data_IF_350274906097
#
_entry.id   IF_350274906097
#
_cell.length_a   1.000
_cell.length_b   1.000
_cell.length_c   1.000
_cell.angle_alpha   90.00
_cell.angle_beta   90.00
_cell.angle_gamma   90.00
#
_symmetry.space_group_name_H-M   'P 1'
#
loop_
_entity.id
_entity.type
_entity.pdbx_description
1 polymer ?
#
# COMPACT_ATOMS: atom_id res chain seq x y z
N UNK A 1 23.88 5.89 16.04
CA UNK A 1 24.80 6.42 15.22
C UNK A 1 25.09 7.76 15.59
N UNK A 2 25.88 8.53 15.97
CA UNK A 2 26.41 9.58 16.98
C UNK A 2 26.71 10.75 15.77
N UNK A 3 26.05 11.73 15.57
CA UNK A 3 26.72 12.61 14.20
C UNK A 3 26.54 13.80 14.93
N UNK A 4 27.81 14.76 14.66
CA UNK A 4 27.81 16.03 15.16
C UNK A 4 27.91 16.91 13.86
N UNK A 5 26.85 18.21 14.29
CA UNK A 5 26.52 18.95 12.89
C UNK A 5 26.94 20.43 13.66
N UNK A 6 27.47 21.24 13.09
CA UNK A 6 27.18 22.50 13.57
C UNK A 6 26.35 23.36 12.42
N UNK A 7 25.38 24.57 12.82
CA UNK A 7 24.27 24.78 11.92
C UNK A 7 25.36 25.61 11.60
N UNK A 8 24.94 26.23 10.17
CA UNK A 8 25.55 27.51 9.65
C UNK A 8 24.34 28.21 9.00
N UNK A 9 24.68 29.97 8.93
CA UNK A 9 23.35 30.81 8.74
C UNK A 9 22.72 30.38 7.42
N UNK A 10 22.11 30.24 6.88
CA UNK A 10 21.33 30.80 5.72
C UNK A 10 21.18 32.41 4.88
N UNK A 11 20.64 32.01 4.06
CA UNK A 11 20.54 33.96 3.26
C UNK A 11 19.72 34.85 4.31
N UNK A 12 18.84 33.93 5.22
CA UNK A 12 17.99 34.61 5.56
C UNK A 12 18.59 34.83 6.64
N UNK A 13 19.38 34.52 6.93
CA UNK A 13 20.08 34.87 8.56
C UNK A 13 19.66 33.52 9.86
N UNK A 14 19.31 32.97 8.92
CA UNK A 14 18.32 32.01 10.34
C UNK A 14 19.67 30.31 10.35
N UNK A 15 20.01 30.27 11.50
CA UNK A 15 20.48 29.16 11.57
C UNK A 15 19.93 27.28 10.98
N UNK A 16 20.69 26.79 10.14
CA UNK A 16 20.08 25.54 9.45
C UNK A 16 21.04 24.26 9.52
N UNK A 17 20.68 23.09 10.04
CA UNK A 17 21.61 22.09 9.69
C UNK A 17 22.31 21.57 8.69
N UNK A 18 21.58 22.00 7.44
CA UNK A 18 21.85 21.57 6.15
C UNK A 18 21.37 20.17 5.92
N UNK A 19 20.54 19.36 7.12
CA UNK A 19 20.32 18.25 6.95
C UNK A 19 18.56 18.16 6.97
N UNK A 20 17.96 17.22 5.98
CA UNK A 20 16.81 16.70 6.18
C UNK A 20 16.54 15.54 6.77
N UNK A 21 15.25 15.76 7.80
CA UNK A 21 15.74 14.78 9.09
C UNK A 21 14.12 14.43 8.69
N UNK A 22 13.78 13.36 8.70
CA UNK A 22 12.33 12.14 8.81
C UNK A 22 12.29 11.56 10.14
N UNK A 23 11.08 12.05 11.03
CA UNK A 23 11.07 10.85 11.68
C UNK A 23 10.08 10.09 12.16
N UNK A 24 9.08 10.58 11.28
CA UNK A 24 7.91 9.51 10.89
C UNK A 24 7.23 9.45 9.80
N UNK A 25 6.56 8.50 9.31
CA UNK A 25 5.98 8.69 7.76
C UNK A 25 4.80 8.24 7.82
N UNK A 26 3.75 8.51 7.29
CA UNK A 26 2.52 7.86 6.89
C UNK A 26 2.04 8.18 5.61
N UNK A 27 1.25 7.00 4.95
CA UNK A 27 0.47 6.95 3.94
C UNK A 27 -0.29 6.10 3.82
N UNK A 28 -1.36 5.78 2.94
CA UNK A 28 -2.82 5.20 2.18
C UNK A 28 -2.03 4.18 1.66
N UNK A 29 -2.54 2.57 1.99
CA UNK A 29 -2.37 1.69 1.73
C UNK A 29 -3.00 0.23 1.61
N UNK A 30 -2.98 -0.95 1.03
CA UNK A 30 -4.09 -1.96 0.92
C UNK A 30 -3.81 -3.27 1.39
N UNK A 31 -4.20 -3.72 2.49
CA UNK A 31 -3.90 -4.67 3.24
C UNK A 31 -4.54 -5.82 2.01
N UNK A 32 -3.28 -6.63 1.62
CA UNK A 32 -3.55 -7.80 0.59
C UNK A 32 -4.16 -8.57 1.33
N UNK A 33 -3.70 -9.33 2.55
CA UNK A 33 -4.34 -10.52 2.79
C UNK A 33 -3.84 -10.60 4.64
N UNK A 34 -5.03 -11.07 5.19
CA UNK A 34 -4.28 -11.66 6.63
C UNK A 34 -4.12 -13.42 7.02
N UNK A 35 -3.57 -13.82 7.74
CA UNK A 35 -3.46 -15.28 7.84
C UNK A 35 -4.02 -15.44 9.44
N UNK A 36 -5.21 -15.77 9.55
CA UNK A 36 -6.10 -16.49 11.30
C UNK A 36 -5.23 -16.98 11.71
N UNK A 37 -4.27 -18.05 10.94
CA UNK A 37 -3.53 -18.98 12.78
C UNK A 37 -2.50 -18.01 12.99
N UNK A 38 -1.36 -17.18 12.52
CA UNK A 38 -0.39 -16.14 12.91
C UNK A 38 -0.82 -15.21 13.55
N UNK A 39 -1.89 -14.81 13.23
CA UNK A 39 -2.22 -13.08 13.61
C UNK A 39 -1.65 -11.95 12.40
N UNK A 40 -0.83 -12.53 11.11
CA UNK A 40 -0.22 -11.83 10.44
C UNK A 40 -0.80 -11.38 9.32
N UNK A 41 -0.49 -9.80 9.38
CA UNK A 41 -0.62 -9.61 7.83
C UNK A 41 0.36 -9.17 6.77
N UNK A 42 -0.32 -8.87 5.19
CA UNK A 42 0.99 -8.32 4.60
C UNK A 42 0.00 -7.85 3.79
N UNK A 43 0.84 -6.19 3.62
CA UNK A 43 -0.04 -5.30 2.77
C UNK A 43 1.05 -4.91 1.69
N UNK A 44 0.87 -3.85 0.85
CA UNK A 44 1.00 -3.10 -0.27
C UNK A 44 1.81 -3.82 -1.23
N UNK A 45 2.14 -5.08 -1.26
CA UNK A 45 2.78 -6.13 -2.26
C UNK A 45 4.62 -5.59 -3.00
N UNK A 46 4.84 -4.36 -2.34
CA UNK A 46 5.96 -3.61 -2.18
C UNK A 46 6.53 -3.00 -0.99
N UNK A 47 7.81 -2.91 -0.89
CA UNK A 47 8.54 -1.77 0.48
C UNK A 47 7.96 -0.65 0.27
N UNK A 48 8.13 -0.04 1.70
CA UNK A 48 8.18 1.55 1.63
C UNK A 48 9.51 2.00 1.26
N UNK A 49 9.65 3.51 0.42
CA UNK A 49 11.05 3.40 0.07
C UNK A 49 11.03 4.63 0.50
N UNK A 50 12.02 5.50 0.49
CA UNK A 50 12.43 7.11 0.64
C UNK A 50 12.52 7.48 -0.79
N UNK A 51 11.80 8.51 -1.07
CA UNK A 51 11.57 9.06 -2.54
C UNK A 51 12.73 9.89 -2.68
N UNK A 52 14.25 10.08 -1.94
CA UNK A 52 14.79 10.97 -2.52
C UNK A 52 15.81 9.58 -3.02
N UNK A 53 16.05 8.67 -2.16
CA UNK A 53 17.45 7.69 -2.38
C UNK A 53 17.03 6.68 -2.81
N UNK A 54 15.55 6.10 -3.17
CA UNK A 54 14.59 5.37 -3.25
C UNK A 54 15.31 3.56 -2.94
N UNK A 55 15.90 4.16 -1.96
CA UNK A 55 15.98 2.99 -0.51
C UNK A 55 14.79 2.62 0.27
N UNK A 56 14.94 1.00 0.60
CA UNK A 56 13.74 0.50 1.55
C UNK A 56 14.49 1.33 2.98
N UNK A 57 12.92 1.74 3.53
CA UNK A 57 13.28 2.63 5.05
C UNK A 57 13.82 1.18 5.79
N UNK A 58 14.49 1.76 6.86
CA UNK A 58 14.66 0.99 7.55
C UNK A 58 13.39 1.28 8.83
N UNK A 59 12.76 0.01 9.40
CA UNK A 59 11.66 -0.02 10.41
C UNK A 59 12.09 -0.49 11.70
N UNK A 60 11.81 0.76 12.62
CA UNK A 60 12.23 0.47 14.05
C UNK A 60 10.49 -0.04 14.42
N UNK A 61 9.69 0.96 14.99
CA UNK A 61 8.43 0.86 14.54
C UNK A 61 7.14 1.10 13.84
N UNK A 62 6.19 0.81 13.94
CA UNK A 62 4.84 1.52 13.13
C UNK A 62 3.49 0.56 13.27
N UNK A 63 2.56 1.28 13.08
CA UNK A 63 1.01 1.27 13.17
C UNK A 63 0.37 0.84 12.31
N UNK A 64 -0.90 0.57 12.30
CA UNK A 64 -1.42 0.56 10.87
C UNK A 64 -3.14 0.85 11.50
N UNK A 65 -3.60 1.96 10.83
CA UNK A 65 -4.94 2.31 11.21
C UNK A 65 -5.99 2.47 10.31
N UNK A 66 -7.22 2.55 10.57
CA UNK A 66 -7.84 2.41 9.48
C UNK A 66 -8.32 4.36 8.84
N UNK A 67 -8.53 3.65 7.72
CA UNK A 67 -8.27 5.23 6.57
C UNK A 67 -9.56 5.19 6.40
N UNK A 68 -10.16 6.35 5.40
CA UNK A 68 -11.23 6.61 4.51
C UNK A 68 -10.43 7.23 3.57
N UNK A 69 -10.64 7.15 2.56
CA UNK A 69 -10.69 7.41 0.98
C UNK A 69 -11.55 9.09 1.06
N UNK A 70 -11.08 10.20 1.07
CA UNK A 70 -11.97 11.16 0.74
C UNK A 70 -11.97 11.94 -0.71
N UNK A 71 -11.37 11.84 -1.33
CA UNK A 71 -11.06 12.06 -2.66
C UNK A 71 -10.13 11.29 -3.75
N UNK A 72 -10.65 11.23 -4.65
CA UNK A 72 -9.45 10.86 -5.98
C UNK A 72 -8.69 12.08 -6.77
N UNK A 73 -7.48 12.13 -6.78
CA UNK A 73 -6.75 12.94 -8.04
C UNK A 73 -7.01 11.36 -9.13
N UNK A 74 -7.78 11.61 -10.37
CA UNK A 74 -7.56 10.82 -11.31
C UNK A 74 -6.22 10.80 -12.40
N UNK A 75 -6.15 9.60 -12.50
CA UNK A 75 -4.90 9.37 -13.43
C UNK A 75 -4.78 9.62 -14.71
N UNK A 76 -4.15 10.18 -15.44
CA UNK A 76 -3.97 10.43 -16.65
C UNK A 76 -2.40 9.92 -17.07
N UNK A 77 -2.66 9.91 -19.18
CA UNK A 77 -1.82 9.07 -19.28
C UNK A 77 -0.27 10.47 -19.12
N UNK A 78 1.03 9.24 -18.57
CA UNK A 78 2.43 9.51 -17.90
C UNK A 78 1.70 10.81 -16.56
N UNK A 79 0.65 10.66 -15.94
CA UNK A 79 0.76 11.60 -14.89
C UNK A 79 -0.26 10.35 -13.86
N UNK A 80 0.19 9.77 -12.93
CA UNK A 80 -0.58 8.74 -12.34
C UNK A 80 -1.35 9.87 -11.10
N UNK A 81 -2.53 8.62 -10.79
CA UNK A 81 -3.94 9.76 -10.05
C UNK A 81 -2.96 9.29 -8.33
N UNK A 82 -4.13 9.58 -7.81
CA UNK A 82 -3.78 9.57 -6.30
C UNK A 82 -5.37 9.37 -5.47
N UNK A 83 -5.23 8.53 -4.32
CA UNK A 83 -6.24 8.48 -3.47
C UNK A 83 -5.68 9.38 -2.49
N UNK A 84 -6.94 10.20 -1.95
CA UNK A 84 -6.10 10.98 -0.29
C UNK A 84 -7.24 10.73 0.19
N UNK A 85 -6.74 10.40 1.74
CA UNK A 85 -7.67 10.02 2.76
C UNK A 85 -7.46 10.50 3.80
N UNK A 86 -8.40 10.62 5.01
CA UNK A 86 -8.49 10.63 6.69
C UNK A 86 -7.64 9.51 7.02
N UNK A 87 -7.04 9.35 8.40
CA UNK A 87 -6.62 8.61 9.41
C UNK A 87 -7.50 8.64 10.34
N UNK A 88 -7.52 7.49 11.11
CA UNK A 88 -8.06 7.27 12.53
C UNK A 88 -7.13 7.10 13.41
N UNK A 89 -6.55 8.19 14.00
CA UNK A 89 -5.13 8.82 14.69
C UNK A 89 -5.85 8.50 16.29
N UNK A 90 -7.31 7.74 16.81
CA UNK A 90 -7.50 7.30 17.82
C UNK A 90 -7.27 6.14 18.45
N UNK A 91 -7.08 5.17 17.71
CA UNK A 91 -6.30 4.00 17.66
C UNK A 91 -5.99 3.16 16.39
N UNK A 92 -4.92 2.51 17.12
CA UNK A 92 -4.22 1.54 16.40
C UNK A 92 -5.23 -0.28 16.24
N UNK A 93 -4.91 -0.36 14.88
CA UNK A 93 -5.64 -1.55 14.25
C UNK A 93 -4.75 -2.45 14.22
N UNK A 94 -3.45 -2.45 14.36
CA UNK A 94 -2.47 -2.99 14.42
C UNK A 94 -0.84 -2.33 14.40
N UNK A 95 0.22 -3.28 14.72
CA UNK A 95 1.36 -2.99 14.48
C UNK A 95 1.99 -3.67 13.37
N UNK A 96 3.13 -2.95 13.00
CA UNK A 96 4.35 -3.14 11.88
C UNK A 96 5.51 -3.98 12.51
N UNK A 97 5.79 -4.94 11.83
CA UNK A 97 7.14 -5.61 12.70
C UNK A 97 8.48 -5.77 11.29
N UNK A 98 7.97 -5.43 10.02
CA UNK A 98 8.69 -5.48 9.10
C UNK A 98 8.36 -4.72 7.67
N UNK A 99 9.65 -3.79 7.13
CA UNK A 99 9.24 -3.29 5.80
C UNK A 99 10.43 -4.49 4.88
N UNK A 100 9.94 -4.86 4.29
CA UNK A 100 10.66 -5.97 2.93
C UNK A 100 10.52 -5.03 1.35
N UNK A 101 11.40 -5.87 0.32
CA UNK A 101 11.23 -5.65 -0.85
C UNK A 101 9.71 -6.37 -1.45
N UNK A 102 9.02 -6.98 -0.82
CA UNK A 102 7.54 -7.81 -0.89
C UNK A 102 6.82 -7.27 -0.37
N UNK A 103 6.96 -6.21 0.58
CA UNK A 103 5.46 -5.66 1.46
C UNK A 103 5.74 -5.09 2.86
N UNK A 104 4.83 -4.49 3.24
CA UNK A 104 4.62 -4.57 5.07
C UNK A 104 4.38 -5.94 5.53
N UNK A 105 4.54 -6.20 6.71
CA UNK A 105 3.78 -6.65 7.38
C UNK A 105 3.25 -6.47 9.09
N UNK A 106 3.21 -7.12 9.54
CA UNK A 106 2.67 -6.80 11.03
C UNK A 106 1.45 -7.90 11.88
N UNK A 107 1.08 -7.45 12.53
CA UNK A 107 -0.32 -8.23 13.67
C UNK A 107 -1.22 -6.91 13.42
N UNK A 108 -2.24 -7.81 13.52
CA UNK A 108 -3.67 -7.10 13.78
C UNK A 108 -3.97 -7.47 15.49
N UNK A 109 -4.65 -6.30 15.96
CA UNK A 109 -5.41 -6.28 17.37
C UNK A 109 -6.24 -7.41 17.15
N UNK A 110 -6.51 -8.12 18.15
CA UNK A 110 -7.56 -9.12 18.52
C UNK A 110 -8.74 -9.00 18.06
N UNK A 111 -9.23 -7.56 18.03
CA UNK A 111 -10.90 -7.00 17.73
C UNK A 111 -10.98 -6.72 16.49
N UNK A 112 -9.65 -6.39 15.70
CA UNK A 112 -9.51 -6.07 13.81
C UNK A 112 -9.47 -7.50 13.34
N UNK A 113 -8.81 -8.26 13.65
CA UNK A 113 -8.61 -9.89 13.22
C UNK A 113 -9.60 -10.68 13.15
N UNK A 114 -10.52 -10.24 13.91
CA UNK A 114 -11.99 -11.10 14.32
C UNK A 114 -13.14 -10.80 13.46
N UNK A 115 -13.33 -9.90 12.86
CA UNK A 115 -13.73 -8.87 11.98
C UNK A 115 -13.77 -9.35 10.52
N UNK A 116 -11.86 -9.88 10.47
CA UNK A 116 -11.77 -10.22 9.27
C UNK A 116 -11.52 -11.83 9.39
N UNK A 117 -12.01 -12.72 10.31
CA UNK A 117 -12.27 -13.77 9.66
C UNK A 117 -13.51 -14.47 9.24
N UNK A 118 -14.25 -13.63 8.96
CA UNK A 118 -15.46 -13.77 7.85
C UNK A 118 -15.15 -13.71 6.77
N UNK A 119 -14.12 -13.11 6.39
CA UNK A 119 -14.45 -12.56 4.92
C UNK A 119 -12.91 -13.69 4.12
N UNK A 120 -13.20 -14.96 4.71
CA UNK A 120 -11.58 -16.11 3.72
C UNK A 120 -12.29 -16.52 2.78
N UNK A 121 -11.28 -16.26 1.38
CA UNK A 121 -11.53 -16.53 0.08
C UNK A 121 -10.69 -17.21 0.27
N UNK A 122 -10.83 -18.88 -0.85
CA UNK A 122 -9.85 -19.27 -1.48
C UNK A 122 -8.59 -19.12 -2.21
N UNK A 123 -7.71 -19.75 -1.80
CA UNK A 123 -6.21 -18.99 -2.02
C UNK A 123 -5.50 -20.01 -3.51
N UNK A 124 -6.03 -19.71 -4.80
CA UNK A 124 -5.62 -20.84 -6.19
C UNK A 124 -3.96 -21.17 -6.01
N UNK A 125 -3.22 -21.99 -6.21
CA UNK A 125 -2.43 -22.47 -6.51
C UNK A 125 -1.64 -22.02 -7.80
N UNK A 126 -0.42 -22.03 -7.69
CA UNK A 126 0.57 -21.31 -8.99
C UNK A 126 -0.12 -21.91 -10.44
N UNK A 127 -0.77 -23.55 -10.43
CA UNK A 127 -0.97 -24.38 -11.65
C UNK A 127 -2.22 -23.94 -12.00
N UNK A 128 -3.56 -22.93 -10.61
CA UNK A 128 -4.63 -22.71 -11.29
C UNK A 128 -4.48 -21.57 -12.22
N UNK A 129 -3.77 -20.56 -12.03
CA UNK A 129 -3.59 -19.25 -12.66
C UNK A 129 -4.06 -19.12 -13.83
N UNK A 130 -4.88 -18.25 -14.09
CA UNK A 130 -5.33 -18.37 -15.75
C UNK A 130 -5.41 -16.97 -16.10
N UNK A 131 -5.55 -16.48 -17.68
CA UNK A 131 -5.83 -15.52 -17.75
C UNK A 131 -7.58 -15.00 -18.02
N UNK A 132 -8.04 -13.99 -18.48
CA UNK A 132 -9.06 -13.84 -18.52
C UNK A 132 -10.02 -13.13 -18.03
N UNK A 133 -11.20 -13.11 -17.48
CA UNK A 133 -11.71 -12.21 -16.56
C UNK A 133 -11.61 -12.31 -15.25
N UNK A 134 -11.07 -11.21 -14.62
CA UNK A 134 -11.09 -11.21 -12.58
C UNK A 134 -11.73 -10.50 -12.28
N UNK A 135 -11.54 -10.03 -10.78
CA UNK A 135 -12.14 -8.68 -10.15
C UNK A 135 -10.80 -8.46 -9.57
N UNK A 136 -11.18 -7.31 -8.76
CA UNK A 136 -9.53 -6.66 -7.86
C UNK A 136 -10.68 -6.27 -6.84
N UNK A 137 -10.58 -6.15 -5.73
CA UNK A 137 -11.31 -5.86 -4.37
C UNK A 137 -10.58 -4.59 -3.88
N UNK A 138 -10.42 -3.50 -3.87
CA UNK A 138 -10.42 -2.25 -3.78
C UNK A 138 -11.29 -1.47 -2.92
N UNK A 139 -10.65 -0.63 -2.37
CA UNK A 139 -11.29 0.91 -1.24
C UNK A 139 -10.93 2.03 -2.49
N UNK A 140 -11.89 2.49 -2.60
CA UNK A 140 -11.60 4.21 -3.63
C UNK A 140 -12.64 5.20 -3.44
N UNK A 141 -13.59 4.62 -2.56
CA UNK A 141 -14.40 5.53 -2.07
C UNK A 141 -14.45 5.28 -0.41
N UNK A 142 -14.78 6.21 0.58
CA UNK A 142 -14.68 5.86 2.09
C UNK A 142 -14.32 4.97 2.46
N UNK A 143 -14.54 4.23 2.85
CA UNK A 143 -14.47 2.75 4.18
C UNK A 143 -14.89 1.43 3.63
N UNK A 144 -15.58 1.42 2.07
CA UNK A 144 -16.63 0.27 1.56
C UNK A 144 -15.35 -0.20 0.66
N UNK A 145 -14.81 -1.21 0.64
CA UNK A 145 -14.58 -2.17 -0.22
C UNK A 145 -15.36 -3.39 -1.54
N UNK A 146 -14.93 -2.51 -2.71
CA UNK A 146 -15.72 -2.92 -3.72
C UNK A 146 -15.21 -4.14 -4.60
N UNK A 147 -15.97 -4.78 -5.26
CA UNK A 147 -15.35 -5.63 -6.24
C UNK A 147 -15.47 -5.15 -7.32
N UNK A 148 -14.22 -4.65 -8.43
CA UNK A 148 -14.16 -4.37 -9.86
C UNK A 148 -13.51 -5.27 -10.73
N UNK A 149 -13.78 -4.87 -11.90
CA UNK A 149 -13.78 -5.87 -12.63
C UNK A 149 -12.76 -5.53 -13.97
N UNK A 150 -11.64 -6.46 -14.31
CA UNK A 150 -10.56 -6.47 -14.65
C UNK A 150 -10.57 -7.73 -15.66
N UNK A 151 -9.33 -7.87 -16.41
CA UNK A 151 -8.83 -8.56 -17.05
C UNK A 151 -7.59 -9.19 -16.78
N UNK A 152 -7.17 -10.41 -17.30
CA UNK A 152 -5.90 -10.46 -16.93
C UNK A 152 -4.94 -11.15 -18.50
N UNK A 153 -4.28 -9.80 -19.12
CA UNK A 153 -4.17 -10.19 -20.15
C UNK A 153 -2.92 -11.36 -20.78
N UNK A 154 -1.83 -11.31 -19.26
CA UNK A 154 -0.69 -12.21 -18.99
C UNK A 154 -0.23 -12.99 -17.95
N UNK A 155 0.10 -14.15 -17.81
CA UNK A 155 0.80 -14.58 -16.72
C UNK A 155 2.11 -14.38 -17.12
N UNK A 156 3.43 -13.66 -16.30
CA UNK A 156 4.70 -14.24 -16.32
C UNK A 156 4.80 -15.29 -15.35
N UNK A 157 5.73 -16.46 -15.95
CA UNK A 157 6.41 -17.22 -15.08
C UNK A 157 8.16 -17.60 -14.61
N UNK A 158 8.66 -16.39 -15.17
CA UNK A 158 10.12 -16.39 -15.45
C UNK A 158 10.59 -16.15 -13.79
N UNK A 159 11.19 -16.93 -13.15
CA UNK A 159 12.18 -16.56 -11.73
C UNK A 159 12.94 -15.66 -11.91
N UNK A 160 13.09 -14.99 -11.13
CA UNK A 160 13.32 -13.50 -10.81
C UNK A 160 12.52 -11.81 -11.58
N UNK A 161 11.57 -12.25 -11.93
CA UNK A 161 10.59 -11.31 -12.26
C UNK A 161 9.74 -10.64 -10.91
N UNK A 162 9.68 -9.51 -10.88
CA UNK A 162 8.88 -8.72 -9.48
C UNK A 162 7.26 -8.66 -10.36
N UNK A 163 7.42 -8.81 -12.14
CA UNK A 163 5.93 -8.98 -12.73
C UNK A 163 5.34 -10.36 -12.95
N UNK A 164 4.46 -10.62 -12.24
CA UNK A 164 3.74 -11.38 -11.84
C UNK A 164 2.05 -11.35 -13.05
N UNK A 165 1.56 -10.41 -12.97
CA UNK A 165 0.40 -10.57 -14.28
C UNK A 165 0.77 -9.22 -15.11
N UNK A 166 0.18 -9.27 -16.27
CA UNK A 166 -0.11 -8.04 -17.14
C UNK A 166 -1.84 -7.60 -16.72
N UNK A 167 -2.60 -7.05 -15.81
CA UNK A 167 -4.04 -6.57 -16.30
C UNK A 167 -4.40 -5.35 -16.45
N UNK A 168 -5.73 -5.39 -17.04
CA UNK A 168 -6.27 -4.31 -17.62
C UNK A 168 -7.57 -4.08 -16.92
N UNK A 169 -7.66 -2.93 -16.54
CA UNK A 169 -8.89 -2.63 -15.60
C UNK A 169 -10.12 -2.33 -16.77
N UNK A 170 -11.23 -3.01 -16.59
CA UNK A 170 -12.49 -3.37 -17.86
C UNK A 170 -13.64 -2.44 -16.81
N UNK A 171 -13.49 -2.20 -15.67
CA UNK A 171 -14.46 -1.77 -14.73
C UNK A 171 -14.93 -0.54 -15.56
N UNK A 172 -15.66 0.41 -15.70
CA UNK A 172 -16.13 1.55 -16.08
C UNK A 172 -16.12 2.50 -15.22
N UNK A 173 -17.14 2.22 -14.12
CA UNK A 173 -17.07 3.30 -13.28
C UNK A 173 -15.66 3.62 -12.46
N UNK A 174 -14.63 2.52 -12.01
CA UNK A 174 -13.34 2.32 -11.70
C UNK A 174 -12.83 3.52 -12.66
N UNK A 175 -12.65 3.25 -14.07
CA UNK A 175 -12.31 3.70 -15.20
C UNK A 175 -12.69 5.16 -15.16
N UNK A 176 -13.69 5.85 -14.52
CA UNK A 176 -14.01 6.75 -15.10
C UNK A 176 -13.78 7.59 -13.25
N UNK A 177 -13.99 6.90 -11.93
CA UNK A 177 -13.62 7.61 -10.79
C UNK A 177 -11.97 7.75 -10.99
N UNK A 178 -10.95 7.06 -11.05
CA UNK A 178 -9.97 6.61 -10.67
C UNK A 178 -8.56 7.04 -12.19
N UNK A 179 -9.56 6.47 -13.86
CA UNK A 179 -8.50 6.71 -14.76
C UNK A 179 -7.59 5.55 -15.08
N UNK A 180 -7.60 4.64 -14.11
CA UNK A 180 -7.05 3.25 -13.89
C UNK A 180 -6.62 2.94 -12.53
N UNK A 181 -5.62 2.05 -12.52
CA UNK A 181 -5.03 1.73 -11.15
C UNK A 181 -4.03 2.97 -10.73
N UNK A 182 -4.26 3.38 -9.25
CA UNK A 182 -3.60 4.19 -8.99
C UNK A 182 -2.82 4.17 -7.51
N UNK A 183 -1.62 4.78 -7.39
CA UNK A 183 -0.65 3.65 -6.52
C UNK A 183 -0.97 3.17 -4.61
N UNK A 184 -2.08 4.02 -4.07
CA UNK A 184 -2.93 3.52 -2.96
C UNK A 184 -3.61 2.34 -3.19
N UNK A 185 -3.66 1.72 -4.00
CA UNK A 185 -4.24 0.54 -4.64
C UNK A 185 -3.38 -0.98 -4.97
N UNK A 186 -2.34 -0.16 -4.02
CA UNK A 186 -0.92 -1.30 -3.97
C UNK A 186 -1.63 -2.37 -3.09
N UNK A 187 -1.31 -3.51 -3.55
CA UNK A 187 -2.07 -4.74 -2.55
C UNK A 187 -3.09 -5.35 -2.63
N UNK A 188 -4.09 -4.34 -3.71
CA UNK A 188 -5.80 -4.98 -4.08
C UNK A 188 -5.27 -6.39 -4.68
N UNK A 189 -6.38 -7.06 -4.31
CA UNK A 189 -6.62 -8.70 -4.55
C UNK A 189 -7.93 -9.13 -5.30
#
# INVERSE_FOLDING_TARGET
LELCAAPEKDESGDYRLGAWVRDSMAGIGTMTFYDPESGIFGALGHGVTDADTGKLLPLDHGSIMDASVKAVKRGERAAPGELKGDFDLTRDSGTLFANTESGIFGKLSAEDAEKLRTQALPIAGKSERKTGKAQILATVEGKETRAYDIEIEKIYSSSGSTRNFLLHVTDEALLAQTGGIVPAMSGSV
#
